data_IF_486495316823
#
_entry.id   IF_486495316823
#
_cell.length_a   1.000
_cell.length_b   1.000
_cell.length_c   1.000
_cell.angle_alpha   90.00
_cell.angle_beta   90.00
_cell.angle_gamma   90.00
#
_symmetry.space_group_name_H-M   'P 1'
#
loop_
_entity.id
_entity.type
_entity.pdbx_description
1 polymer ?
#
# COMPACT_ATOMS: atom_id res chain seq x y z
N UNK A 1 -59.61 65.72 35.64
CA UNK A 1 -59.79 65.27 34.14
C UNK A 1 -57.97 65.58 33.67
N UNK A 2 -57.74 64.69 33.26
CA UNK A 2 -56.05 64.17 32.73
C UNK A 2 -56.16 63.46 31.68
N UNK A 3 -55.78 63.82 30.39
CA UNK A 3 -56.01 63.42 29.08
C UNK A 3 -54.37 62.28 29.32
N UNK A 4 -54.17 60.75 29.78
CA UNK A 4 -53.09 60.55 29.39
C UNK A 4 -53.01 59.43 27.52
N UNK A 5 -52.14 60.57 27.39
CA UNK A 5 -51.95 60.35 25.63
C UNK A 5 -50.89 59.07 25.16
N UNK A 6 -51.01 58.46 24.42
CA UNK A 6 -51.05 57.35 23.38
C UNK A 6 -49.90 56.68 22.86
N UNK A 7 -48.82 57.43 24.37
CA UNK A 7 -47.27 57.29 23.88
C UNK A 7 -46.47 56.01 24.02
N UNK A 8 -47.77 55.03 25.13
CA UNK A 8 -46.38 54.22 25.55
C UNK A 8 -46.53 52.73 24.09
N UNK A 9 -47.98 52.32 23.70
CA UNK A 9 -48.22 51.44 22.87
C UNK A 9 -47.21 51.74 21.65
N UNK A 10 -46.30 52.28 20.86
CA UNK A 10 -45.72 52.81 19.96
C UNK A 10 -43.73 52.01 20.74
N UNK A 11 -44.08 52.15 21.69
CA UNK A 11 -42.63 51.79 22.19
C UNK A 11 -42.08 50.08 22.31
N UNK A 12 -43.38 49.58 22.80
CA UNK A 12 -43.66 48.38 22.88
C UNK A 12 -43.60 47.59 21.54
N UNK A 13 -44.76 48.08 20.74
CA UNK A 13 -44.60 47.61 19.40
C UNK A 13 -43.16 47.91 18.90
N UNK A 14 -42.41 48.76 18.99
CA UNK A 14 -40.87 48.21 18.84
C UNK A 14 -39.90 47.68 19.17
N UNK A 15 -40.53 47.69 20.47
CA UNK A 15 -39.42 46.14 20.29
C UNK A 15 -39.35 45.03 20.34
N UNK A 16 -41.11 44.66 20.20
CA UNK A 16 -41.48 43.48 20.10
C UNK A 16 -41.30 43.07 18.20
N UNK A 17 -41.08 44.11 17.33
CA UNK A 17 -40.12 43.98 16.30
C UNK A 17 -38.98 43.68 16.12
N UNK A 18 -38.44 44.32 16.76
CA UNK A 18 -37.09 44.12 16.96
C UNK A 18 -36.01 42.99 17.39
N UNK A 19 -37.23 42.59 18.76
CA UNK A 19 -36.88 40.97 19.16
C UNK A 19 -37.51 40.05 17.50
N UNK A 20 -38.27 40.18 17.35
CA UNK A 20 -38.66 39.00 16.36
C UNK A 20 -37.52 39.21 14.83
N UNK A 21 -37.12 40.29 14.53
CA UNK A 21 -36.23 40.50 13.52
C UNK A 21 -34.47 40.18 14.07
N UNK A 22 -34.51 40.17 15.43
CA UNK A 22 -33.00 39.16 16.05
C UNK A 22 -33.30 37.70 16.20
N UNK A 23 -34.25 37.36 16.08
CA UNK A 23 -34.80 35.63 16.43
C UNK A 23 -34.95 35.43 14.90
N UNK A 24 -35.30 35.96 13.72
CA UNK A 24 -35.02 35.58 12.35
C UNK A 24 -33.76 35.07 11.78
N UNK A 25 -32.75 36.41 12.61
CA UNK A 25 -31.55 36.80 11.94
C UNK A 25 -30.96 35.81 12.89
N UNK A 26 -30.96 35.02 14.08
CA UNK A 26 -30.35 34.21 15.05
C UNK A 26 -30.52 32.04 14.04
N UNK A 27 -32.06 32.36 13.74
CA UNK A 27 -32.30 31.45 12.59
C UNK A 27 -31.64 31.29 11.59
N UNK A 28 -31.26 31.95 10.84
CA UNK A 28 -30.63 32.29 9.75
C UNK A 28 -28.94 32.03 9.74
N UNK A 29 -28.92 32.70 10.72
CA UNK A 29 -27.23 31.95 11.08
C UNK A 29 -26.81 30.88 11.25
N UNK A 30 -27.58 29.57 12.16
CA UNK A 30 -27.60 28.48 12.49
C UNK A 30 -27.96 27.46 11.15
N UNK A 31 -28.25 28.27 10.54
CA UNK A 31 -28.88 27.64 8.80
C UNK A 31 -27.31 27.79 8.20
N UNK A 32 -26.27 28.16 7.97
CA UNK A 32 -25.43 28.26 6.92
C UNK A 32 -24.95 26.59 7.14
N UNK A 33 -24.82 26.34 5.90
CA UNK A 33 -24.43 24.86 5.44
C UNK A 33 -22.79 24.60 6.21
N UNK A 34 -23.13 23.77 7.33
CA UNK A 34 -21.89 23.12 7.34
C UNK A 34 -21.02 23.01 5.98
N UNK A 35 -19.65 23.31 5.44
CA UNK A 35 -19.09 23.32 4.43
C UNK A 35 -18.49 21.86 4.89
N UNK A 36 -18.79 20.87 4.92
CA UNK A 36 -18.25 19.99 4.75
C UNK A 36 -17.22 20.17 3.61
N UNK A 37 -15.63 19.32 4.08
CA UNK A 37 -14.79 19.35 3.74
C UNK A 37 -14.85 19.11 2.36
N UNK A 38 -14.78 20.10 1.12
CA UNK A 38 -15.27 19.85 -0.59
C UNK A 38 -14.38 18.67 -0.91
N UNK A 39 -13.04 18.26 -0.47
CA UNK A 39 -12.05 17.59 -0.79
C UNK A 39 -12.56 15.81 -0.22
N UNK A 40 -13.90 15.96 1.09
CA UNK A 40 -14.31 14.84 1.73
C UNK A 40 -15.18 13.91 0.66
N UNK A 41 -15.54 14.11 -0.40
CA UNK A 41 -16.57 13.07 -1.29
C UNK A 41 -15.50 12.72 -2.15
N UNK A 42 -14.44 13.61 -2.63
CA UNK A 42 -13.42 13.06 -3.71
C UNK A 42 -12.65 11.78 -3.17
N UNK A 43 -12.48 12.44 -1.89
CA UNK A 43 -11.33 10.72 -1.31
C UNK A 43 -12.38 9.56 -0.93
N UNK A 44 -13.63 10.05 -0.44
CA UNK A 44 -14.77 8.40 -0.04
C UNK A 44 -15.00 7.87 -1.61
N UNK A 45 -15.10 8.46 -2.98
CA UNK A 45 -14.89 7.78 -4.36
C UNK A 45 -13.73 7.30 -4.38
N UNK A 46 -12.95 8.16 -4.78
CA UNK A 46 -11.42 7.32 -4.63
C UNK A 46 -11.38 6.07 -4.00
N UNK A 47 -11.16 6.02 -2.70
CA UNK A 47 -11.10 4.53 -2.02
C UNK A 47 -12.11 3.68 -2.30
N UNK A 48 -13.63 3.86 -2.04
CA UNK A 48 -14.75 3.04 -3.19
C UNK A 48 -14.07 2.12 -4.23
N UNK A 49 -13.64 3.52 -5.21
CA UNK A 49 -13.14 2.85 -6.59
C UNK A 49 -12.28 1.90 -6.79
N UNK A 50 -11.50 2.41 -5.99
CA UNK A 50 -10.13 1.53 -5.48
C UNK A 50 -9.50 0.29 -5.13
N UNK A 51 -10.13 0.67 -3.65
CA UNK A 51 -10.37 -0.42 -2.70
C UNK A 51 -10.24 -1.80 -3.34
N UNK A 52 -11.32 -2.37 -3.91
CA UNK A 52 -11.41 -3.40 -4.72
C UNK A 52 -10.24 -4.56 -5.48
N UNK A 53 -9.22 -3.10 -5.36
CA UNK A 53 -8.13 -3.80 -5.87
C UNK A 53 -7.19 -3.92 -4.99
N UNK A 54 -6.84 -3.82 -3.99
CA UNK A 54 -6.33 -3.89 -2.89
C UNK A 54 -6.45 -5.07 -1.82
N UNK A 55 -5.88 -6.05 -1.53
CA UNK A 55 -5.84 -7.44 -1.22
C UNK A 55 -4.81 -7.61 -0.58
N UNK A 56 -4.84 -8.76 0.65
CA UNK A 56 -4.09 -8.84 1.57
C UNK A 56 -3.41 -10.53 1.31
N UNK A 57 -2.02 -10.28 1.18
CA UNK A 57 -1.31 -11.22 0.92
C UNK A 57 -0.72 -11.99 2.01
N UNK A 58 -0.65 -13.16 2.33
CA UNK A 58 -0.81 -13.73 3.42
C UNK A 58 0.71 -15.14 2.56
N UNK A 59 1.70 -14.72 3.60
CA UNK A 59 3.18 -15.35 2.95
C UNK A 59 3.54 -16.19 4.43
N UNK A 60 3.99 -17.52 3.83
CA UNK A 60 4.18 -18.25 4.64
C UNK A 60 6.28 -18.60 4.62
N UNK A 61 6.83 -18.08 5.45
CA UNK A 61 8.28 -18.04 5.41
C UNK A 61 9.41 -18.95 5.89
N UNK A 62 10.03 -19.71 5.60
CA UNK A 62 10.47 -20.24 6.28
C UNK A 62 12.45 -19.58 6.36
N UNK A 63 12.79 -19.55 7.28
CA UNK A 63 14.04 -19.23 7.60
C UNK A 63 14.90 -19.90 8.01
N UNK A 64 15.91 -20.22 7.66
CA UNK A 64 17.13 -21.31 7.86
C UNK A 64 17.69 -20.37 8.56
N UNK A 65 18.48 -20.10 9.87
CA UNK A 65 19.34 -19.74 10.89
C UNK A 65 20.56 -20.40 11.05
N UNK A 66 21.90 -20.24 10.53
CA UNK A 66 23.24 -21.20 10.93
C UNK A 66 24.06 -20.05 11.99
N UNK A 67 23.87 -20.61 12.80
CA UNK A 67 24.87 -19.99 14.31
C UNK A 67 25.75 -21.11 14.64
N UNK A 68 27.07 -20.94 15.31
CA UNK A 68 27.89 -21.74 15.85
C UNK A 68 27.19 -23.53 15.27
N UNK A 69 27.45 -23.64 14.40
CA UNK A 69 27.66 -25.12 13.57
C UNK A 69 26.01 -25.96 13.63
N UNK A 70 25.01 -25.15 14.39
CA UNK A 70 24.11 -25.78 14.64
C UNK A 70 22.86 -25.07 13.46
N UNK A 71 21.65 -25.92 12.76
CA UNK A 71 20.85 -24.89 11.72
C UNK A 71 19.98 -25.12 12.46
N UNK A 72 19.11 -24.07 12.49
CA UNK A 72 17.25 -23.76 13.09
C UNK A 72 16.72 -23.14 11.63
N UNK A 73 15.51 -23.88 11.68
CA UNK A 73 14.58 -23.83 10.71
C UNK A 73 13.21 -23.01 11.69
N UNK A 74 13.00 -21.76 11.09
CA UNK A 74 12.06 -21.35 11.60
C UNK A 74 10.88 -20.61 10.64
N UNK A 75 9.77 -21.44 10.69
CA UNK A 75 8.21 -20.39 10.29
C UNK A 75 7.62 -19.12 10.34
N UNK A 76 7.43 -18.37 9.61
CA UNK A 76 6.89 -17.10 10.30
C UNK A 76 5.37 -17.04 9.05
N UNK A 77 4.41 -16.39 9.83
CA UNK A 77 3.53 -16.07 8.88
C UNK A 77 3.12 -14.51 8.90
N UNK A 78 3.23 -13.81 7.91
CA UNK A 78 3.42 -12.20 7.64
C UNK A 78 1.73 -11.83 6.83
N UNK A 79 1.10 -11.13 6.92
CA UNK A 79 -0.05 -10.62 6.17
C UNK A 79 0.79 -9.53 5.83
N UNK A 80 0.41 -8.72 4.40
CA UNK A 80 0.96 -7.79 4.09
C UNK A 80 0.17 -7.51 2.87
N UNK A 81 -0.32 -6.13 2.75
CA UNK A 81 -1.29 -5.41 1.90
C UNK A 81 -0.12 -5.61 -0.07
N UNK A 82 -1.05 -5.73 -0.68
CA UNK A 82 -0.96 -6.07 -2.10
C UNK A 82 -1.56 -5.14 -3.04
N UNK A 83 -1.41 -5.18 -4.50
CA UNK A 83 -2.65 -4.59 -5.06
C UNK A 83 -2.52 -5.19 -6.95
N UNK A 84 -3.70 -5.39 -7.37
CA UNK A 84 -3.99 -6.24 -8.31
C UNK A 84 -3.55 -5.47 -9.06
N UNK A 85 -2.67 -5.15 -10.22
CA UNK A 85 -1.88 -4.05 -11.62
C UNK A 85 -2.36 -5.17 -12.74
N UNK A 86 -3.13 -6.38 -13.13
CA UNK A 86 -3.26 -6.61 -14.25
C UNK A 86 -4.57 -7.60 -13.68
N UNK A 87 -5.71 -7.54 -14.30
CA UNK A 87 -6.89 -8.30 -14.48
C UNK A 87 -6.61 -10.13 -14.68
N UNK A 88 -5.34 -10.81 -15.30
CA UNK A 88 -4.79 -11.76 -15.48
C UNK A 88 -4.37 -12.13 -13.54
N UNK A 89 -4.57 -11.66 -13.17
CA UNK A 89 -4.32 -11.87 -11.76
C UNK A 89 -2.87 -12.10 -11.45
N UNK A 90 -2.28 -10.59 -12.05
CA UNK A 90 -0.90 -10.38 -11.63
C UNK A 90 -0.99 -9.50 -10.39
N UNK A 91 -0.37 -9.67 -9.25
CA UNK A 91 -0.41 -8.56 -7.73
C UNK A 91 0.51 -8.22 -7.79
N UNK A 92 1.00 -6.41 -7.25
CA UNK A 92 2.08 -5.88 -6.72
C UNK A 92 1.82 -6.20 -5.08
N UNK A 93 3.09 -6.13 -4.63
CA UNK A 93 3.15 -6.29 -3.19
C UNK A 93 4.75 -5.55 -2.98
N UNK A 94 5.30 -4.80 -1.52
CA UNK A 94 5.84 -5.17 -1.02
C UNK A 94 7.45 -6.32 -0.78
N UNK A 95 8.66 -5.76 -1.53
CA UNK A 95 9.72 -6.82 -1.61
C UNK A 95 9.90 -7.12 0.52
N UNK A 96 9.42 -6.56 1.24
CA UNK A 96 9.95 -6.79 2.17
C UNK A 96 9.92 -8.10 3.02
N UNK A 97 8.86 -8.53 3.14
CA UNK A 97 8.48 -10.13 3.69
C UNK A 97 8.96 -11.10 2.72
N UNK A 98 9.29 -11.09 1.73
CA UNK A 98 10.15 -12.08 0.77
C UNK A 98 11.38 -11.91 0.99
N UNK A 99 12.25 -10.62 1.18
CA UNK A 99 13.56 -10.61 1.08
C UNK A 99 14.02 -9.60 2.29
N UNK A 100 13.13 -10.21 4.10
CA UNK A 100 14.09 -9.44 4.73
C UNK A 100 15.23 -8.79 4.98
N UNK A 101 16.38 -9.70 4.59
CA UNK A 101 17.92 -9.40 4.84
C UNK A 101 17.84 -8.05 3.88
N UNK A 102 17.11 -7.97 2.68
CA UNK A 102 17.63 -6.68 1.97
C UNK A 102 16.99 -5.45 2.68
N UNK A 103 16.26 -5.32 3.26
CA UNK A 103 15.84 -4.46 4.73
C UNK A 103 16.99 -4.01 5.37
N UNK A 104 16.95 -5.36 6.25
CA UNK A 104 18.04 -5.57 7.35
C UNK A 104 19.34 -5.00 6.75
N UNK A 105 19.85 -5.50 5.54
CA UNK A 105 21.32 -4.75 5.05
C UNK A 105 20.71 -3.38 4.70
N UNK A 106 19.92 -2.56 4.10
CA UNK A 106 19.79 -1.63 4.33
C UNK A 106 19.90 -0.15 5.68
N UNK A 107 18.74 -1.49 6.67
CA UNK A 107 19.36 -0.36 8.12
C UNK A 107 19.60 -0.07 9.23
N UNK A 108 21.24 -1.53 8.80
CA UNK A 108 22.68 -1.98 9.12
C UNK A 108 23.44 -1.71 8.42
N UNK A 109 23.74 -1.08 7.10
CA UNK A 109 25.09 -1.68 6.52
C UNK A 109 25.65 -2.39 6.36
N UNK A 110 26.35 -2.60 6.06
CA UNK A 110 27.64 -3.80 6.20
C UNK A 110 28.62 -4.34 7.20
N UNK A 111 27.36 -4.62 8.22
CA UNK A 111 27.76 -5.58 9.25
C UNK A 111 28.46 -6.88 9.02
N UNK A 112 29.63 -7.42 8.85
CA UNK A 112 30.16 -8.85 8.86
C UNK A 112 29.62 -9.43 9.36
N UNK A 113 29.32 -9.20 10.44
CA UNK A 113 28.59 -10.09 11.82
C UNK A 113 27.46 -10.82 11.77
N UNK A 114 26.58 -11.20 10.83
CA UNK A 114 25.45 -11.21 11.23
C UNK A 114 25.61 -12.94 10.39
N UNK A 115 24.63 -13.68 11.08
CA UNK A 115 24.54 -14.86 10.84
C UNK A 115 23.83 -15.11 9.25
N UNK A 116 23.99 -15.76 8.46
CA UNK A 116 23.92 -16.06 7.22
C UNK A 116 22.14 -16.36 7.47
N UNK A 117 21.18 -15.84 7.16
CA UNK A 117 20.06 -16.41 7.33
C UNK A 117 19.41 -16.22 5.62
N UNK A 118 18.72 -17.43 5.30
CA UNK A 118 18.61 -17.36 4.31
C UNK A 118 15.98 -17.36 4.26
N UNK A 119 15.61 -16.62 3.63
CA UNK A 119 14.21 -16.80 3.96
C UNK A 119 13.84 -17.08 2.35
N UNK A 120 12.80 -18.05 2.34
CA UNK A 120 12.32 -18.61 1.23
C UNK A 120 10.75 -18.67 1.32
N UNK A 121 9.65 -17.98 0.78
CA UNK A 121 8.46 -18.11 0.78
C UNK A 121 8.67 -19.20 0.52
N UNK A 122 7.41 -20.21 1.25
CA UNK A 122 7.27 -21.53 0.86
C UNK A 122 5.56 -21.47 0.44
N UNK A 123 4.99 -20.66 0.75
CA UNK A 123 3.68 -20.40 0.62
C UNK A 123 2.85 -18.86 0.54
N UNK A 124 1.92 -19.00 -0.22
CA UNK A 124 1.56 -17.71 -0.93
C UNK A 124 0.30 -17.75 -1.26
N UNK A 125 -0.94 -17.36 -0.59
CA UNK A 125 -1.96 -16.78 -0.34
C UNK A 125 -2.87 -15.18 -0.05
N UNK A 126 -3.59 -15.27 -1.25
CA UNK A 126 -3.95 -13.71 -1.38
C UNK A 126 -5.51 -13.64 -1.04
N UNK A 127 -5.54 -13.39 -0.38
CA UNK A 127 -7.46 -12.52 0.49
C UNK A 127 -7.49 -11.51 -0.17
N UNK A 128 -9.27 -11.48 -1.20
CA UNK A 128 -9.97 -10.52 -1.46
C UNK A 128 -10.81 -9.88 -0.54
N UNK A 129 -11.13 -8.95 -0.75
CA UNK A 129 -12.52 -8.14 0.70
C UNK A 129 -13.66 -9.02 0.32
N UNK A 130 -13.79 -9.43 -0.97
CA UNK A 130 -15.34 -10.15 -1.12
C UNK A 130 -15.38 -11.35 -1.30
N UNK A 131 -14.70 -12.04 -0.88
CA UNK A 131 -14.41 -13.79 -1.12
C UNK A 131 -13.46 -13.86 0.26
N UNK A 132 -14.20 -14.86 1.09
CA UNK A 132 -13.26 -15.40 2.27
C UNK A 132 -12.31 -16.36 1.80
N UNK A 133 -12.53 -17.20 0.78
CA UNK A 133 -11.57 -17.97 0.27
C UNK A 133 -10.05 -17.38 0.34
N UNK A 134 -9.20 -18.02 0.02
CA UNK A 134 -7.52 -18.00 -0.09
C UNK A 134 -7.12 -18.48 -1.52
N UNK A 135 -6.74 -17.26 -2.28
CA UNK A 135 -6.63 -18.10 -3.50
C UNK A 135 -4.59 -18.02 -3.52
N UNK A 136 -4.72 -19.30 -4.47
CA UNK A 136 -3.17 -19.57 -3.91
C UNK A 136 -2.03 -18.84 -4.98
N UNK A 137 -0.80 -17.80 -4.87
CA UNK A 137 -0.34 -17.59 -5.86
C UNK A 137 1.14 -18.01 -5.57
N UNK A 138 2.09 -17.53 -7.01
CA UNK A 138 3.11 -17.81 -6.66
C UNK A 138 3.79 -16.72 -7.39
N UNK A 139 5.57 -16.49 -6.87
CA UNK A 139 6.45 -15.54 -6.78
C UNK A 139 6.98 -15.54 -8.22
N UNK A 140 6.12 -14.57 -8.95
CA UNK A 140 6.52 -14.48 -10.97
C UNK A 140 7.53 -13.56 -10.50
N UNK A 141 7.78 -12.48 -10.37
CA UNK A 141 8.83 -11.74 -10.29
C UNK A 141 9.80 -10.92 -9.26
N UNK A 142 10.43 -9.93 -9.25
CA UNK A 142 11.06 -9.43 -8.00
C UNK A 142 11.96 -8.35 -8.64
N UNK A 143 11.54 -7.12 -8.21
CA UNK A 143 11.98 -5.96 -8.94
C UNK A 143 12.52 -5.44 -7.57
N UNK A 144 14.49 -5.50 -7.51
CA UNK A 144 15.34 -4.60 -6.29
C UNK A 144 14.94 -2.99 -6.56
N UNK A 145 14.99 -2.82 -7.41
CA UNK A 145 15.01 -1.35 -7.59
C UNK A 145 14.34 -0.59 -7.19
N UNK A 146 12.82 -1.25 -7.43
CA UNK A 146 11.73 -0.72 -6.79
C UNK A 146 11.18 -1.03 -5.21
N UNK A 147 11.90 -2.41 -5.04
CA UNK A 147 11.13 -2.72 -3.75
C UNK A 147 10.26 -3.45 -3.54
N UNK A 148 9.83 -4.19 -4.38
CA UNK A 148 8.35 -4.62 -5.22
C UNK A 148 8.66 -6.25 -5.89
N UNK A 149 7.82 -6.74 -5.45
CA UNK A 149 7.48 -8.56 -5.97
C UNK A 149 6.08 -8.53 -6.92
N UNK A 150 6.33 -9.32 -7.80
CA UNK A 150 4.81 -9.60 -8.35
C UNK A 150 4.44 -10.85 -8.17
N UNK A 151 2.98 -11.24 -7.57
CA UNK A 151 2.42 -12.45 -7.55
C UNK A 151 1.60 -12.95 -8.66
N UNK A 152 1.74 -14.05 -9.32
CA UNK A 152 0.90 -14.45 -9.80
C UNK A 152 -0.32 -15.58 -9.24
N UNK A 153 -1.27 -15.69 -9.42
CA UNK A 153 -2.41 -15.99 -8.77
C UNK A 153 -2.42 -16.92 -10.13
N UNK A 154 -2.91 -18.57 -9.20
CA UNK A 154 -2.72 -19.72 -9.69
C UNK A 154 -3.71 -19.96 -10.74
N UNK A 155 -5.32 -19.65 -10.57
CA UNK A 155 -6.34 -19.91 -11.15
C UNK A 155 -6.86 -18.60 -10.90
N UNK A 156 -6.99 -17.71 -11.71
CA UNK A 156 -7.24 -16.61 -11.74
C UNK A 156 -8.84 -16.45 -12.37
N UNK A 157 -9.10 -17.33 -13.39
CA UNK A 157 -10.41 -17.68 -13.47
C UNK A 157 -11.59 -17.61 -12.94
N UNK A 158 -12.91 -16.72 -13.78
CA UNK A 158 -13.67 -16.79 -12.98
C UNK A 158 -13.72 -15.31 -11.69
N UNK A 159 -12.62 -14.79 -11.49
CA UNK A 159 -12.94 -13.80 -10.11
C UNK A 159 -13.02 -12.65 -11.36
N UNK A 160 -13.72 -11.68 -10.82
CA UNK A 160 -13.93 -10.19 -11.47
C UNK A 160 -12.92 -9.23 -10.24
N UNK A 161 -11.92 -9.62 -11.06
CA UNK A 161 -10.71 -8.65 -10.63
C UNK A 161 -10.53 -7.21 -11.32
N UNK A 162 -10.67 -6.36 -9.97
CA UNK A 162 -10.01 -4.99 -10.69
C UNK A 162 -8.73 -4.81 -10.44
N UNK A 163 -8.03 -4.15 -11.49
CA UNK A 163 -6.89 -3.62 -11.24
C UNK A 163 -6.46 -2.48 -10.98
N UNK A 164 -5.46 -1.69 -11.37
CA UNK A 164 -4.96 -0.48 -10.64
C UNK A 164 -4.01 -0.28 -12.07
N UNK A 165 -4.53 0.42 -13.17
CA UNK A 165 -4.14 1.42 -14.30
C UNK A 165 -2.71 1.98 -13.76
N UNK A 166 -1.64 1.71 -14.14
CA UNK A 166 -0.30 2.21 -14.52
C UNK A 166 -0.16 3.29 -15.51
N UNK A 167 -0.96 2.93 -17.12
CA UNK A 167 -0.81 2.61 -18.49
C UNK A 167 -0.98 4.43 -18.66
N UNK A 168 -1.72 4.96 -17.76
CA UNK A 168 -2.43 6.61 -17.58
C UNK A 168 -2.18 7.27 -16.46
N UNK A 169 -0.92 7.98 -16.51
CA UNK A 169 -0.01 8.40 -15.54
C UNK A 169 -1.01 9.70 -15.12
N UNK A 170 -1.28 10.25 -13.48
CA UNK A 170 -1.24 11.43 -13.46
C UNK A 170 -0.02 12.05 -13.76
N UNK A 171 -0.61 13.91 -13.51
CA UNK A 171 0.82 14.15 -13.42
C UNK A 171 0.55 15.03 -12.21
N UNK A 172 1.50 15.60 -11.52
CA UNK A 172 1.81 15.61 -10.43
C UNK A 172 2.80 16.90 -10.45
N UNK A 173 2.67 18.03 -9.29
CA UNK A 173 3.46 19.07 -8.94
C UNK A 173 3.58 19.51 -7.42
N UNK A 174 4.57 20.33 -7.69
CA UNK A 174 5.62 20.61 -6.06
C UNK A 174 3.79 21.07 -5.29
N UNK A 175 4.13 21.02 -3.82
CA UNK A 175 2.56 21.14 -3.22
C UNK A 175 1.43 20.27 -3.30
N UNK A 176 0.90 19.84 -4.59
CA UNK A 176 -0.22 18.77 -4.53
C UNK A 176 0.14 17.79 -3.48
N UNK A 177 -1.77 17.41 -3.20
CA UNK A 177 -2.04 16.43 -2.16
C UNK A 177 -2.13 14.97 -2.89
N UNK A 178 -1.51 14.02 -2.19
CA UNK A 178 -1.64 12.83 -2.85
C UNK A 178 -1.86 11.97 -1.80
N UNK A 179 -2.63 10.56 -1.79
CA UNK A 179 -3.23 9.97 -1.77
C UNK A 179 -2.79 8.57 -1.91
N UNK A 180 -2.66 7.90 -0.44
CA UNK A 180 -2.19 6.26 -0.51
C UNK A 180 -3.41 5.52 0.10
N UNK A 181 -3.87 4.31 -0.73
CA UNK A 181 -5.12 3.70 -0.15
C UNK A 181 -4.58 2.74 0.44
N UNK A 182 -4.84 1.44 1.33
CA UNK A 182 -3.87 0.56 2.17
C UNK A 182 -5.63 -0.10 2.62
N UNK A 183 -5.39 -0.94 3.24
CA UNK A 183 -6.46 -2.18 4.09
C UNK A 183 -5.19 -2.32 5.48
N UNK A 184 -6.52 -2.23 6.61
CA UNK A 184 -6.18 -2.62 7.71
C UNK A 184 -6.29 -4.32 7.97
N UNK A 185 -5.48 -4.83 9.04
CA UNK A 185 -5.93 -5.86 9.38
C UNK A 185 -6.83 -6.61 9.69
N UNK A 186 -6.65 -8.07 9.78
CA UNK A 186 -7.82 -8.97 9.87
C UNK A 186 -8.90 -8.61 11.01
N UNK A 187 -7.58 -7.83 11.77
CA UNK A 187 -8.81 -7.63 13.53
C UNK A 187 -9.51 -6.58 13.62
N UNK A 188 -9.33 -5.80 12.03
CA UNK A 188 -10.09 -4.94 11.96
C UNK A 188 -11.12 -4.76 10.59
N UNK A 189 -11.11 -5.94 10.26
CA UNK A 189 -12.00 -6.25 8.99
C UNK A 189 -11.51 -6.40 7.98
N UNK A 190 -10.23 -5.93 7.90
CA UNK A 190 -9.78 -5.89 6.77
C UNK A 190 -9.97 -4.41 5.96
N UNK A 191 -10.32 -3.30 6.81
CA UNK A 191 -10.99 -2.15 6.49
C UNK A 191 -10.39 -1.55 5.61
N UNK A 192 -10.85 -1.16 4.25
CA UNK A 192 -9.76 -0.14 3.65
C UNK A 192 -10.19 1.30 4.22
N UNK A 193 -8.44 2.07 3.98
CA UNK A 193 -8.88 3.42 4.65
C UNK A 193 -7.68 3.99 3.50
N UNK A 194 -7.54 5.57 3.87
CA UNK A 194 -6.79 6.18 2.92
C UNK A 194 -6.11 6.91 3.50
N UNK A 195 -4.60 7.48 3.06
CA UNK A 195 -4.07 8.69 4.08
C UNK A 195 -3.67 9.45 2.73
N UNK A 196 -2.94 10.99 3.30
CA UNK A 196 -2.81 11.38 2.21
C UNK A 196 -1.52 12.26 3.43
N UNK A 197 -0.98 12.69 2.05
CA UNK A 197 0.85 13.45 2.43
C UNK A 197 0.55 14.66 0.94
N UNK A 198 1.73 15.73 0.84
CA UNK A 198 2.26 16.05 0.05
C UNK A 198 3.86 16.43 -0.75
N UNK A 199 3.42 16.25 -1.92
CA UNK A 199 4.71 16.43 -2.99
C UNK A 199 5.67 17.65 -1.99
N UNK A 200 6.36 17.42 -1.75
CA UNK A 200 7.47 18.13 -0.65
C UNK A 200 8.43 18.76 -1.72
N UNK A 201 8.91 18.02 -2.95
CA UNK A 201 10.49 17.76 -3.62
C UNK A 201 9.83 16.94 -4.71
N UNK A 202 11.46 17.42 -5.69
CA UNK A 202 11.43 16.14 -6.47
C UNK A 202 13.09 16.06 -6.83
N UNK A 203 13.34 14.68 -7.08
CA UNK A 203 14.61 14.28 -7.15
C UNK A 203 14.83 13.96 -8.61
N UNK A 204 15.87 14.47 -9.42
CA UNK A 204 15.87 13.45 -10.58
C UNK A 204 17.58 12.63 -10.48
N UNK A 205 18.09 12.28 -9.66
CA UNK A 205 19.37 11.46 -9.48
C UNK A 205 18.75 10.19 -8.06
N UNK A 206 18.95 9.15 -8.08
CA UNK A 206 19.79 8.20 -9.08
C UNK A 206 18.69 7.96 -10.25
N UNK A 207 17.18 8.32 -9.57
CA UNK A 207 16.35 8.50 -10.61
C UNK A 207 15.21 9.62 -10.31
N UNK A 208 14.02 9.85 -11.55
CA UNK A 208 13.33 10.66 -11.10
C UNK A 208 12.25 10.44 -10.09
N UNK A 209 12.02 11.48 -9.31
CA UNK A 209 10.76 10.57 -8.05
C UNK A 209 10.78 12.16 -7.46
N UNK A 210 9.46 12.08 -6.72
CA UNK A 210 9.17 12.93 -5.92
C UNK A 210 9.32 12.66 -4.52
N UNK A 211 9.77 13.72 -3.67
CA UNK A 211 9.93 14.27 -2.26
C UNK A 211 8.35 14.06 -1.82
N UNK A 212 7.67 13.20 -0.71
CA UNK A 212 6.55 13.31 0.55
C UNK A 212 6.76 13.78 1.26
N UNK A 213 6.35 14.70 1.98
CA UNK A 213 6.36 15.51 3.21
C UNK A 213 6.20 14.72 4.61
N UNK A 214 5.66 13.79 4.49
CA UNK A 214 5.78 12.78 5.43
C UNK A 214 5.33 11.23 5.01
N UNK A 215 6.03 9.95 5.67
CA UNK A 215 5.96 8.83 5.14
C UNK A 215 4.67 8.21 5.20
N UNK A 216 4.20 7.44 4.29
CA UNK A 216 2.53 6.62 3.94
C UNK A 216 3.24 4.93 4.21
N UNK A 217 2.33 4.30 5.43
CA UNK A 217 2.68 3.03 5.59
C UNK A 217 2.98 1.66 4.63
N UNK A 218 2.86 2.25 3.14
CA UNK A 218 2.52 1.13 2.52
C UNK A 218 3.56 1.32 1.27
N UNK A 219 4.52 0.49 1.78
CA UNK A 219 6.07 0.71 0.58
C UNK A 219 5.27 -0.63 -0.47
N UNK A 220 5.65 -0.34 -1.80
CA UNK A 220 5.40 -0.84 -3.06
C UNK A 220 3.92 -0.68 -3.42
N UNK A 221 2.87 -0.08 -2.79
CA UNK A 221 1.43 0.36 -3.12
C UNK A 221 1.39 1.62 -3.82
N UNK A 222 0.55 1.47 -4.48
CA UNK A 222 0.14 2.63 -5.66
C UNK A 222 -0.07 4.22 -4.55
N UNK A 223 0.41 5.29 -5.55
CA UNK A 223 0.30 6.66 -4.98
C UNK A 223 -0.90 7.32 -5.48
N UNK A 224 -2.09 7.75 -5.23
CA UNK A 224 -2.73 8.54 -6.23
C UNK A 224 -2.61 10.27 -6.26
N UNK A 225 -2.91 10.62 -7.70
CA UNK A 225 -3.81 12.62 -7.22
C UNK A 225 -4.66 12.17 -6.82
N UNK A 226 -5.24 13.68 -5.87
CA UNK A 226 -6.54 14.08 -5.34
C UNK A 226 -7.69 13.54 -6.50
N UNK A 227 -7.28 14.00 -7.57
CA UNK A 227 -8.44 13.30 -9.03
C UNK A 227 -8.55 11.89 -8.96
N UNK A 228 -7.91 10.93 -8.04
CA UNK A 228 -7.65 9.46 -8.31
C UNK A 228 -7.25 9.31 -9.32
N UNK A 229 -6.39 9.70 -10.17
CA UNK A 229 -5.52 9.45 -11.36
C UNK A 229 -3.86 8.80 -10.57
N UNK A 230 -3.61 7.27 -11.37
CA UNK A 230 -2.28 6.91 -10.20
C UNK A 230 -0.92 8.15 -10.87
N UNK A 231 -0.25 8.17 -9.60
CA UNK A 231 1.22 9.13 -9.86
C UNK A 231 2.38 8.03 -10.16
N UNK A 232 2.36 7.27 -8.92
CA UNK A 232 3.09 5.83 -9.16
C UNK A 232 3.01 4.96 -7.68
N UNK A 233 4.45 4.66 -7.14
CA UNK A 233 3.99 3.97 -6.05
C UNK A 233 5.39 4.44 -5.10
N UNK A 234 4.94 4.18 -3.86
CA UNK A 234 5.89 4.53 -2.41
C UNK A 234 7.00 3.34 -2.90
N UNK A 235 8.18 3.78 -2.76
CA UNK A 235 9.25 3.51 -2.90
C UNK A 235 10.54 3.74 -1.94
N UNK A 236 11.31 3.37 -1.22
CA UNK A 236 12.67 3.61 -1.00
C UNK A 236 14.11 3.74 -2.13
N UNK A 237 14.27 4.55 -2.10
CA UNK A 237 15.64 5.37 -3.38
C UNK A 237 16.79 5.44 -2.33
N UNK A 238 17.57 4.42 -2.15
CA UNK A 238 18.91 4.85 -2.03
C UNK A 238 19.96 5.02 -3.00
N UNK A 239 20.29 6.34 -2.66
CA UNK A 239 21.55 6.72 -3.37
C UNK A 239 22.61 5.84 -3.39
N UNK A 240 22.79 5.13 -2.11
CA UNK A 240 24.55 4.50 -1.77
C UNK A 240 24.55 2.95 -2.51
N UNK A 241 23.71 2.53 -2.90
CA UNK A 241 23.90 1.19 -2.77
C UNK A 241 24.63 0.63 -4.00
N UNK A 242 24.94 1.79 -4.72
CA UNK A 242 25.58 1.30 -6.04
C UNK A 242 27.33 1.80 -5.80
N UNK A 243 27.82 2.50 -4.92
CA UNK A 243 28.67 3.36 -4.73
C UNK A 243 29.21 3.73 -3.35
N UNK A 244 28.57 3.14 -2.37
CA UNK A 244 29.42 2.88 -0.74
C UNK A 244 30.61 2.59 -0.84
N UNK A 245 31.62 3.50 -1.16
CA UNK A 245 32.83 3.65 -0.51
C UNK A 245 32.94 3.32 0.81
N UNK A 246 33.53 2.25 1.59
CA UNK A 246 33.66 1.72 2.59
C UNK A 246 34.18 2.37 3.96
N UNK A 247 33.56 3.41 3.88
CA UNK A 247 34.77 4.23 5.21
C UNK A 247 33.53 5.07 6.12
N UNK A 248 32.39 5.10 6.42
CA UNK A 248 31.34 5.53 7.31
C UNK A 248 30.19 4.27 7.48
N UNK A 249 30.29 4.30 8.45
CA UNK A 249 28.74 2.98 9.04
C UNK A 249 28.06 3.23 8.91
N UNK A 250 27.25 2.98 7.39
CA UNK A 250 25.55 3.41 7.20
C UNK A 250 24.80 3.20 7.62
N UNK A 251 24.87 2.13 8.60
CA UNK A 251 23.97 1.68 9.94
C UNK A 251 23.50 2.56 10.74
N UNK A 252 24.17 3.03 11.47
CA UNK A 252 23.58 3.89 12.76
C UNK A 252 23.05 5.22 11.86
N UNK A 253 23.54 6.05 10.88
CA UNK A 253 23.21 7.21 10.32
C UNK A 253 21.82 6.94 10.06
N UNK A 254 21.49 5.45 9.45
CA UNK A 254 19.99 5.19 8.46
C UNK A 254 19.10 4.79 9.98
N UNK A 255 19.13 3.97 10.92
CA UNK A 255 18.31 3.85 12.09
C UNK A 255 18.44 5.04 12.64
N UNK A 256 19.51 6.15 13.39
CA UNK A 256 19.09 7.29 13.71
C UNK A 256 18.33 8.23 13.29
N UNK A 257 18.23 8.23 11.79
CA UNK A 257 17.69 9.13 10.95
C UNK A 257 15.87 8.83 10.64
N UNK A 258 16.24 7.33 11.00
CA UNK A 258 14.39 7.02 11.27
C UNK A 258 14.01 7.64 11.75
N UNK A 259 14.73 7.37 13.50
CA UNK A 259 14.54 7.92 15.02
C UNK A 259 14.15 9.18 14.68
N UNK A 260 14.84 10.12 14.46
CA UNK A 260 14.81 11.52 14.53
C UNK A 260 14.62 12.41 13.34
N UNK A 261 14.02 11.89 12.01
CA UNK A 261 12.95 12.80 11.07
C UNK A 261 14.34 13.09 10.50
N UNK A 262 15.56 12.78 10.52
CA UNK A 262 16.38 13.75 10.18
C UNK A 262 17.43 13.07 8.97
N UNK A 263 17.45 12.60 7.79
CA UNK A 263 18.60 12.42 6.62
C UNK A 263 18.75 11.18 6.36
N UNK A 264 18.01 10.18 6.81
CA UNK A 264 18.54 8.86 6.14
C UNK A 264 17.56 7.60 4.84
N UNK A 265 16.83 7.22 5.68
CA UNK A 265 15.57 6.83 4.61
C UNK A 265 14.53 7.91 4.27
N UNK A 266 14.44 8.25 2.95
CA UNK A 266 13.40 9.12 2.68
C UNK A 266 12.28 7.90 1.52
N UNK A 267 11.40 8.20 1.89
CA UNK A 267 10.17 7.61 0.99
C UNK A 267 10.07 8.52 0.07
N UNK A 268 10.01 7.88 -1.53
CA UNK A 268 10.25 8.70 -2.75
C UNK A 268 8.61 7.79 -3.21
N UNK A 269 7.98 9.05 -4.08
CA UNK A 269 7.04 8.40 -5.11
C UNK A 269 7.52 8.33 -6.21
N UNK A 270 7.94 6.81 -7.03
CA UNK A 270 8.51 7.00 -8.38
C UNK A 270 7.19 6.72 -8.98
N UNK A 271 7.34 7.45 -10.41
CA UNK A 271 6.48 7.97 -11.11
C UNK A 271 6.01 6.64 -11.68
N UNK A 272 4.77 6.49 -12.27
CA UNK A 272 4.04 5.65 -12.59
C UNK A 272 4.63 5.03 -13.90
N UNK A 273 4.98 5.77 -15.09
CA UNK A 273 5.43 5.22 -16.16
C UNK A 273 7.07 4.35 -16.16
N UNK A 274 7.62 4.59 -14.87
CA UNK A 274 8.72 3.32 -14.68
C UNK A 274 8.38 1.91 -14.16
N UNK A 275 7.01 2.63 -13.15
CA UNK A 275 6.42 1.51 -12.72
C UNK A 275 5.57 0.41 -13.82
N UNK A 276 5.29 0.95 -14.81
CA UNK A 276 4.54 0.36 -15.69
C UNK A 276 5.35 -0.64 -16.45
N UNK A 277 6.74 0.04 -16.71
CA UNK A 277 7.70 -0.92 -17.89
C UNK A 277 7.97 -2.15 -16.92
N UNK A 278 8.05 -2.17 -15.79
CA UNK A 278 8.68 -3.61 -14.83
C UNK A 278 7.06 -4.39 -14.69
N UNK A 279 5.76 -3.74 -14.68
CA UNK A 279 4.61 -4.21 -14.31
C UNK A 279 4.35 -5.02 -15.71
N UNK A 280 5.04 -4.51 -16.86
CA UNK A 280 5.07 -4.74 -18.17
C UNK A 280 5.73 -6.52 -18.77
N UNK A 281 7.31 -6.20 -17.75
CA UNK A 281 8.18 -7.09 -17.63
C UNK A 281 8.22 -8.36 -16.68
N UNK A 282 7.13 -8.09 -16.14
CA UNK A 282 6.91 -9.07 -14.61
C UNK A 282 5.36 -10.07 -15.19
N UNK A 283 4.30 -9.68 -15.82
CA UNK A 283 3.14 -9.79 -16.91
C UNK A 283 4.00 -11.36 -17.70
N UNK A 284 5.26 -10.70 -18.47
CA UNK A 284 5.72 -12.10 -19.42
C UNK A 284 6.69 -12.78 -18.62
N UNK A 285 6.98 -12.42 -17.39
CA UNK A 285 8.01 -13.63 -16.58
C UNK A 285 6.65 -14.63 -15.65
N UNK A 286 5.77 -13.87 -15.43
CA UNK A 286 4.37 -14.51 -14.91
C UNK A 286 4.12 -15.56 -16.11
N UNK A 287 3.55 -15.12 -17.21
CA UNK A 287 3.15 -15.97 -18.34
C UNK A 287 4.21 -17.17 -18.18
N UNK A 288 5.38 -17.14 -18.43
CA UNK A 288 6.76 -17.96 -18.69
C UNK A 288 6.61 -19.17 -17.45
N UNK A 289 6.51 -18.34 -16.15
CA UNK A 289 6.57 -19.03 -14.88
C UNK A 289 5.17 -20.34 -14.87
N UNK A 290 3.98 -19.62 -15.44
CA UNK A 290 2.97 -20.44 -15.41
C UNK A 290 2.54 -21.68 -16.58
N UNK A 291 3.33 -21.26 -17.58
CA UNK A 291 3.80 -22.28 -18.24
C UNK A 291 4.32 -23.38 -17.97
N UNK A 292 5.75 -23.05 -17.49
CA UNK A 292 6.77 -23.99 -16.73
C UNK A 292 5.91 -24.76 -16.04
N UNK A 293 5.48 -24.16 -14.70
CA UNK A 293 4.98 -25.14 -13.66
C UNK A 293 3.42 -25.68 -14.14
N UNK A 294 2.80 -25.78 -15.08
CA UNK A 294 2.11 -26.40 -15.46
C UNK A 294 2.35 -27.61 -16.58
N UNK A 295 3.40 -27.31 -17.45
CA UNK A 295 4.48 -28.47 -17.78
C UNK A 295 5.01 -29.28 -16.99
N UNK A 296 5.46 -28.87 -15.50
CA UNK A 296 5.96 -29.49 -14.59
C UNK A 296 4.71 -30.72 -13.62
N UNK A 297 3.45 -30.00 -13.45
CA UNK A 297 2.24 -30.77 -13.26
C UNK A 297 2.29 -31.91 -13.90
N UNK A 298 2.24 -31.62 -15.11
CA UNK A 298 2.03 -32.62 -16.27
C UNK A 298 2.68 -33.75 -16.33
N UNK A 299 3.96 -33.33 -16.17
CA UNK A 299 5.02 -34.75 -16.06
C UNK A 299 5.41 -35.20 -15.00
N UNK A 300 4.56 -34.88 -13.94
CA UNK A 300 4.58 -35.25 -12.81
C UNK A 300 3.73 -37.06 -12.57
N UNK A 301 5.08 -38.12 -12.21
CA UNK A 301 4.25 -39.31 -12.14
C UNK A 301 3.01 -39.35 -11.38
N UNK A 302 1.60 -40.14 -12.37
CA UNK A 302 0.71 -40.09 -11.18
C UNK A 302 0.95 -41.06 -9.62
N UNK A 303 0.35 -40.65 -8.85
CA UNK A 303 0.41 -40.96 -7.65
C UNK A 303 -0.18 -42.81 -7.82
N UNK A 304 0.94 -43.74 -7.55
CA UNK A 304 0.41 -45.55 -7.51
C UNK A 304 -1.03 -44.85 -6.94
N UNK A 305 -1.72 -46.28 -7.68
CA UNK A 305 -3.01 -46.97 -6.63
C UNK A 305 -2.30 -47.11 -5.13
N UNK A 306 -3.48 -46.94 -4.03
CA UNK A 306 -2.83 -47.72 -2.72
C UNK A 306 -2.85 -49.01 -3.15
N UNK A 307 -1.69 -50.10 -2.57
CA UNK A 307 -2.04 -51.27 -2.83
C UNK A 307 -3.15 -51.78 -1.97
N UNK A 308 -3.32 -52.70 -2.79
CA UNK A 308 -4.42 -53.39 -1.76
C UNK A 308 -4.45 -54.31 -0.39
N UNK A 309 -5.34 -54.04 1.01
CA UNK A 309 -5.20 -54.03 1.68
C UNK A 309 -4.85 -55.45 1.68
N UNK A 310 -3.49 -56.05 2.86
CA UNK A 310 -3.51 -57.68 3.14
C UNK A 310 -4.54 -58.48 2.98
N UNK A 311 -4.68 -59.42 3.06
CA UNK A 311 -5.97 -60.58 2.99
C UNK A 311 -5.93 -60.86 4.56
N UNK A 312 -7.23 -60.65 5.17
CA UNK A 312 -6.92 -61.65 6.21
C UNK A 312 -6.74 -63.02 5.64
N UNK A 313 -6.28 -63.94 6.85
CA UNK A 313 -6.20 -65.34 7.41
C UNK A 313 -7.61 -65.37 7.46
#
# INVERSE_FOLDING_TARGET
MAASGPQEDSLVRRRALSLSVLSVLIEAACALPVHGDAEAPRFAALLRDTAPAFVTVKVVTKTSMHMGGKSADQESRVEVPGVVVDAGGLIMASIVPFAPERLMKLLRGASERMPQSKTVPNDIEVLFEQDEKEHRAFLAATDSNLGVVFLQLEEPAGLKLRAVDFSHPAVAALGDLVVAVSRLGKEYDSTAYFETTRISGEINRPRRAWVIDHGLPTLGLPIFSAAGGVLGILAIVDPGLEEADSSTDPSFSVVMSMLTGGGGVRFFVVPAPAVAAVIDQARQQAAQKAAEREAAKKAAPRPSPPSPPPGRP
#
